data_IF_076841311678
#
_entry.id   IF_076841311678
#
_cell.length_a   1.000
_cell.length_b   1.000
_cell.length_c   1.000
_cell.angle_alpha   90.00
_cell.angle_beta   90.00
_cell.angle_gamma   90.00
#
_symmetry.space_group_name_H-M   'P 1'
#
loop_
_entity.id
_entity.type
_entity.pdbx_description
1 polymer ?
#
# COMPACT_ATOMS: atom_id res chain seq x y z
N UNK A 1 -14.70 -19.71 -10.74
CA UNK A 1 -14.65 -18.67 -9.61
C UNK A 1 -13.04 -18.52 -9.33
N UNK A 2 -12.67 -17.18 -8.80
CA UNK A 2 -11.66 -17.30 -8.23
C UNK A 2 -11.25 -17.62 -6.91
N UNK A 3 -10.74 -18.42 -7.28
CA UNK A 3 -9.99 -19.96 -6.23
C UNK A 3 -9.58 -19.08 -4.82
N UNK A 4 -8.54 -18.42 -5.44
CA UNK A 4 -7.65 -17.37 -4.35
C UNK A 4 -8.53 -17.03 -3.35
N UNK A 5 -10.11 -16.09 -3.80
CA UNK A 5 -10.59 -15.75 -2.55
C UNK A 5 -10.75 -17.07 -1.23
N UNK A 6 -10.50 -17.78 -1.72
CA UNK A 6 -10.98 -18.91 -0.31
C UNK A 6 -9.37 -18.77 0.77
N UNK A 7 -8.39 -17.66 0.11
CA UNK A 7 -7.21 -17.79 1.16
C UNK A 7 -7.50 -16.60 1.97
N UNK A 8 -7.29 -16.68 2.90
CA UNK A 8 -7.08 -15.39 4.09
C UNK A 8 -5.77 -14.36 3.95
N UNK A 9 -5.47 -13.50 3.38
CA UNK A 9 -4.44 -12.68 3.71
C UNK A 9 -4.21 -11.96 4.59
N UNK A 10 -2.99 -11.57 4.96
CA UNK A 10 -2.59 -10.90 6.02
C UNK A 10 -2.83 -9.72 6.47
N UNK A 11 -3.10 -9.48 7.53
CA UNK A 11 -3.16 -8.41 8.00
C UNK A 11 -2.46 -7.05 7.78
N UNK A 12 -1.12 -7.49 7.88
CA UNK A 12 -0.18 -6.35 8.32
C UNK A 12 0.28 -6.70 6.87
N UNK A 13 0.63 -5.72 6.36
CA UNK A 13 1.35 -4.88 5.12
C UNK A 13 3.46 -5.79 5.81
N UNK A 14 3.58 -6.13 4.98
CA UNK A 14 5.38 -6.23 5.32
C UNK A 14 6.29 -4.83 4.72
N UNK A 15 6.87 -4.23 5.81
CA UNK A 15 7.29 -3.19 6.04
C UNK A 15 8.71 -2.90 4.86
N UNK A 16 8.90 -4.10 4.47
CA UNK A 16 9.96 -4.15 3.41
C UNK A 16 9.44 -5.49 2.51
N UNK A 17 9.38 -5.60 1.18
CA UNK A 17 9.09 -6.17 0.42
C UNK A 17 10.26 -7.22 -0.28
N UNK A 18 10.95 -8.74 0.30
CA UNK A 18 11.69 -9.05 -0.57
C UNK A 18 10.57 -10.29 -1.77
N UNK A 19 10.91 -9.93 -2.87
CA UNK A 19 10.64 -10.39 -3.92
C UNK A 19 11.65 -11.52 -4.64
N UNK A 20 11.04 -12.98 -4.72
CA UNK A 20 11.81 -13.66 -5.53
C UNK A 20 11.61 -13.47 -6.98
N UNK A 21 11.78 -13.02 -8.01
CA UNK A 21 11.06 -13.20 -9.25
C UNK A 21 10.82 -14.14 -9.76
N UNK A 22 11.07 -15.28 -9.45
CA UNK A 22 11.28 -16.66 -10.35
C UNK A 22 9.61 -16.72 -9.81
N UNK A 23 9.41 -16.70 -8.68
CA UNK A 23 8.25 -16.81 -8.20
C UNK A 23 7.01 -16.20 -8.04
N UNK A 24 7.15 -14.62 -9.01
CA UNK A 24 5.84 -14.16 -9.36
C UNK A 24 6.01 -14.34 -11.40
N UNK A 25 6.91 -14.94 -11.95
CA UNK A 25 6.32 -15.10 -13.17
C UNK A 25 5.73 -16.45 -13.58
N UNK A 26 5.09 -17.23 -12.42
CA UNK A 26 4.55 -18.57 -12.00
C UNK A 26 3.46 -18.30 -11.68
N UNK A 27 2.88 -16.77 -11.61
CA UNK A 27 1.95 -16.68 -10.99
C UNK A 27 1.02 -15.42 -11.98
N UNK A 28 -0.34 -16.03 -11.64
CA UNK A 28 -1.75 -15.16 -12.93
C UNK A 28 -2.26 -14.48 -11.82
N UNK A 29 -2.75 -13.36 -12.33
CA UNK A 29 -3.53 -12.48 -11.59
C UNK A 29 -4.52 -13.14 -10.24
N UNK A 30 -4.86 -14.31 -10.96
CA UNK A 30 -5.86 -14.66 -9.46
C UNK A 30 -5.28 -15.30 -8.80
N UNK A 31 -3.62 -15.35 -8.30
CA UNK A 31 -3.06 -15.45 -7.46
C UNK A 31 -3.25 -14.31 -6.58
N UNK A 32 -2.90 -13.22 -6.83
CA UNK A 32 -2.83 -11.74 -6.11
C UNK A 32 -4.16 -11.44 -5.31
N UNK A 33 -5.04 -12.16 -5.37
CA UNK A 33 -6.85 -11.64 -4.52
C UNK A 33 -6.46 -12.80 -4.01
N UNK A 34 -6.94 -12.43 -2.63
CA UNK A 34 -7.80 -13.21 -1.43
C UNK A 34 -8.85 -12.65 -0.74
N UNK A 35 -9.32 -13.38 0.14
CA UNK A 35 -10.41 -12.75 0.77
C UNK A 35 -10.87 -11.25 1.31
N UNK A 36 -9.14 -10.98 1.99
CA UNK A 36 -9.24 -9.37 2.38
C UNK A 36 -9.58 -8.40 1.01
N UNK A 37 -9.09 -8.68 -0.12
CA UNK A 37 -9.72 -8.16 -1.30
C UNK A 37 -11.22 -7.61 -1.68
N UNK A 38 -11.98 -8.46 -0.97
CA UNK A 38 -13.68 -8.33 -0.94
C UNK A 38 -13.45 -7.01 -0.43
N UNK A 39 -12.74 -6.56 0.91
CA UNK A 39 -12.73 -5.20 1.67
C UNK A 39 -13.03 -3.82 0.63
N UNK A 40 -12.27 -4.47 -0.41
CA UNK A 40 -11.76 -2.64 -1.46
C UNK A 40 -13.59 -2.44 -2.26
N UNK A 41 -14.18 -4.21 -2.34
CA UNK A 41 -15.44 -3.85 -3.39
C UNK A 41 -16.53 -3.49 -1.81
N UNK A 42 -16.19 -3.73 -0.92
CA UNK A 42 -17.44 -3.69 0.22
C UNK A 42 -17.26 -2.27 0.37
N UNK A 43 -15.66 -1.80 0.79
CA UNK A 43 -15.81 -0.24 1.14
C UNK A 43 -16.19 1.10 0.08
N UNK A 44 -16.02 0.58 -0.99
CA UNK A 44 -16.32 1.64 -2.66
C UNK A 44 -17.83 0.99 -2.71
N UNK A 45 -18.78 0.32 -2.59
CA UNK A 45 -19.98 -0.41 -2.71
C UNK A 45 -19.89 -1.03 -4.29
N UNK A 46 -18.82 -1.69 -4.72
CA UNK A 46 -18.96 -2.47 -5.91
C UNK A 46 -19.08 -3.21 -6.04
N UNK A 47 -19.96 -3.79 -6.56
CA UNK A 47 -20.77 -5.23 -6.86
C UNK A 47 -19.42 -6.14 -7.32
N UNK A 48 -19.08 -7.50 -6.73
CA UNK A 48 -18.40 -8.34 -6.55
C UNK A 48 -18.71 -10.04 -6.87
N UNK A 49 -19.84 -9.67 -7.00
CA UNK A 49 -20.42 -11.20 -7.48
C UNK A 49 -19.91 -12.25 -9.02
N UNK A 50 -19.88 -11.03 -9.21
CA UNK A 50 -18.89 -12.00 -10.70
C UNK A 50 -17.12 -12.36 -10.70
N UNK A 51 -16.58 -12.54 -9.29
CA UNK A 51 -15.87 -12.62 -8.54
C UNK A 51 -16.29 -14.56 -8.52
N UNK A 52 -17.49 -14.83 -8.70
CA UNK A 52 -17.72 -16.11 -7.85
C UNK A 52 -18.34 -16.89 -9.36
N UNK A 53 -17.88 -16.21 -10.67
CA UNK A 53 -18.28 -16.79 -12.15
C UNK A 53 -16.63 -17.32 -12.59
N UNK A 54 -16.36 -17.83 -13.35
CA UNK A 54 -15.64 -18.31 -13.91
C UNK A 54 -14.78 -16.92 -14.86
N UNK A 55 -13.69 -16.50 -14.66
CA UNK A 55 -12.71 -15.17 -15.53
C UNK A 55 -13.19 -15.26 -16.88
N UNK A 56 -13.12 -16.16 -17.63
CA UNK A 56 -13.65 -16.36 -19.32
C UNK A 56 -15.10 -15.75 -19.55
N UNK A 57 -16.46 -15.71 -18.35
CA UNK A 57 -17.55 -15.41 -17.91
C UNK A 57 -17.31 -13.45 -18.18
N UNK A 58 -16.51 -12.66 -17.71
CA UNK A 58 -16.87 -11.35 -16.84
C UNK A 58 -17.05 -10.58 -18.06
N UNK A 59 -16.80 -10.86 -19.40
CA UNK A 59 -16.84 -9.69 -20.01
C UNK A 59 -18.46 -9.33 -20.80
N UNK A 60 -18.82 -10.62 -19.87
CA UNK A 60 -20.52 -10.74 -20.53
C UNK A 60 -21.21 -10.33 -18.98
N UNK A 61 -20.89 -10.55 -17.72
CA UNK A 61 -21.05 -10.25 -16.39
C UNK A 61 -21.77 -8.36 -16.64
N UNK A 62 -22.86 -8.21 -16.47
CA UNK A 62 -23.48 -7.08 -16.01
C UNK A 62 -22.25 -6.01 -14.57
N UNK A 63 -22.45 -6.82 -13.64
CA UNK A 63 -22.03 -6.77 -12.00
C UNK A 63 -20.25 -6.15 -12.57
N UNK A 64 -19.68 -6.95 -13.34
CA UNK A 64 -17.79 -6.71 -13.83
C UNK A 64 -18.35 -5.49 -14.59
N UNK A 65 -18.84 -5.10 -15.71
CA UNK A 65 -19.05 -4.17 -16.49
C UNK A 65 -18.90 -2.76 -15.59
N UNK A 66 -20.10 -2.90 -14.58
CA UNK A 66 -20.63 -1.37 -13.94
C UNK A 66 -19.12 -1.56 -13.30
N UNK A 67 -19.16 -2.76 -12.15
CA UNK A 67 -17.48 -2.61 -11.05
C UNK A 67 -16.27 -2.09 -12.19
N UNK A 68 -16.11 -2.25 -13.34
CA UNK A 68 -14.80 -1.89 -14.01
C UNK A 68 -14.76 -0.14 -14.31
N UNK A 69 -16.12 0.08 -14.94
CA UNK A 69 -16.70 1.81 -15.36
C UNK A 69 -15.93 2.27 -13.84
N UNK A 70 -16.72 1.90 -12.66
CA UNK A 70 -16.19 2.37 -11.66
C UNK A 70 -14.98 2.55 -11.01
N UNK A 71 -14.24 1.60 -11.47
CA UNK A 71 -12.71 1.49 -11.49
C UNK A 71 -11.69 2.34 -12.14
N UNK A 72 -12.46 2.10 -13.49
CA UNK A 72 -11.49 3.04 -14.55
C UNK A 72 -11.60 4.23 -14.46
N UNK A 73 -12.59 4.81 -13.82
CA UNK A 73 -13.26 6.41 -13.06
C UNK A 73 -12.55 7.00 -12.19
N UNK A 74 -12.15 5.36 -11.61
CA UNK A 74 -11.12 6.45 -10.10
C UNK A 74 -9.75 7.16 -10.61
N UNK A 75 -9.67 8.18 -10.18
CA UNK A 75 -8.36 8.86 -10.52
C UNK A 75 -6.75 8.36 -9.23
N UNK A 76 -6.55 7.37 -9.91
CA UNK A 76 -5.21 6.76 -9.45
C UNK A 76 -3.99 8.03 -9.42
N UNK A 77 -4.44 9.13 -8.32
CA UNK A 77 -3.60 9.93 -7.96
C UNK A 77 -2.50 9.53 -6.87
N UNK A 78 -1.16 9.43 -6.87
CA UNK A 78 0.14 9.42 -6.57
C UNK A 78 0.15 10.49 -5.19
N UNK A 79 -1.08 10.70 -4.58
CA UNK A 79 -1.35 12.07 -3.84
C UNK A 79 -0.29 11.94 -2.39
N UNK A 80 -0.62 10.60 -2.05
CA UNK A 80 -0.13 10.55 -0.68
C UNK A 80 1.57 10.43 -0.76
N UNK A 81 1.96 9.72 -1.67
CA UNK A 81 3.36 9.74 -2.40
C UNK A 81 3.89 10.93 -2.44
N UNK A 82 3.49 12.26 -3.31
CA UNK A 82 3.81 13.17 -3.78
C UNK A 82 3.41 13.84 -2.45
N UNK A 83 2.40 13.87 -1.78
CA UNK A 83 2.46 14.62 -0.06
C UNK A 83 3.37 14.48 0.70
N UNK A 84 3.65 13.11 0.97
CA UNK A 84 5.13 12.74 1.55
C UNK A 84 6.32 13.16 1.31
N UNK A 85 6.40 13.10 -0.11
CA UNK A 85 7.62 13.97 -1.07
C UNK A 85 7.81 15.59 -0.90
N UNK A 86 6.09 15.91 -0.82
CA UNK A 86 6.34 17.69 -0.42
C UNK A 86 6.90 17.78 0.97
N UNK A 87 5.90 17.04 1.62
CA UNK A 87 6.43 17.25 3.61
C UNK A 87 7.85 16.96 3.57
N UNK A 88 8.64 15.90 3.34
CA UNK A 88 9.93 15.94 3.69
C UNK A 88 10.97 17.01 2.64
N UNK A 89 10.44 17.62 1.66
CA UNK A 89 11.25 18.75 0.81
C UNK A 89 10.68 20.26 1.82
N UNK A 90 9.49 20.38 2.19
CA UNK A 90 9.51 21.33 2.82
C UNK A 90 10.50 21.58 4.24
N UNK A 91 10.09 20.13 5.19
CA UNK A 91 10.54 20.26 6.44
C UNK A 91 12.21 20.35 5.96
N UNK A 92 12.72 19.73 4.85
CA UNK A 92 14.55 20.09 4.89
C UNK A 92 14.83 21.39 4.39
N UNK A 93 13.68 22.52 4.24
CA UNK A 93 14.30 23.70 4.04
C UNK A 93 13.57 24.66 5.23
N UNK A 94 13.22 24.12 5.96
CA UNK A 94 12.93 24.88 7.56
C UNK A 94 13.89 24.18 8.19
N UNK A 95 14.55 24.11 8.71
CA UNK A 95 15.69 23.50 9.81
C UNK A 95 17.00 24.43 9.06
N UNK A 96 17.66 23.87 8.25
CA UNK A 96 18.68 24.61 7.63
C UNK A 96 18.79 23.84 5.91
N UNK A 97 19.35 25.11 5.15
CA UNK A 97 20.04 24.52 3.92
C UNK A 97 20.92 24.82 3.72
N UNK A 98 21.91 24.70 4.83
CA UNK A 98 23.33 24.41 4.54
C UNK A 98 23.37 22.87 4.74
N UNK A 99 24.20 22.13 3.63
CA UNK A 99 24.20 20.39 3.51
C UNK A 99 25.06 19.96 4.54
N UNK A 100 26.24 20.63 5.24
CA UNK A 100 27.13 20.17 6.34
C UNK A 100 26.08 20.29 7.53
N UNK A 101 24.88 20.97 8.11
CA UNK A 101 24.30 21.04 8.73
C UNK A 101 23.35 19.71 8.57
N UNK A 102 22.69 19.52 7.51
CA UNK A 102 21.78 18.58 7.37
C UNK A 102 22.30 17.04 7.41
N UNK A 103 23.86 16.97 7.24
CA UNK A 103 24.17 15.56 7.35
C UNK A 103 24.37 15.65 8.98
N UNK A 104 25.16 16.37 9.60
CA UNK A 104 25.29 16.39 11.21
C UNK A 104 24.07 16.12 11.95
N UNK A 105 22.56 16.36 11.56
CA UNK A 105 21.50 16.58 11.77
C UNK A 105 21.08 15.32 12.36
N UNK A 106 21.40 14.63 10.50
CA UNK A 106 20.87 13.20 10.14
C UNK A 106 21.82 12.38 11.13
N UNK A 107 22.90 12.29 11.57
CA UNK A 107 23.68 11.69 12.27
C UNK A 107 23.09 11.19 13.91
N UNK A 108 22.51 12.68 14.13
CA UNK A 108 21.79 12.79 15.52
C UNK A 108 20.98 12.52 15.77
N UNK A 109 19.59 12.26 14.64
CA UNK A 109 19.01 11.72 14.48
C UNK A 109 18.80 10.00 14.35
N UNK A 110 19.96 9.77 13.64
CA UNK A 110 19.80 8.65 13.85
C UNK A 110 20.81 7.41 15.23
N UNK A 111 21.29 8.53 16.13
CA UNK A 111 21.38 8.26 17.23
C UNK A 111 20.41 8.08 18.06
N UNK A 112 19.55 9.25 18.38
CA UNK A 112 18.48 9.13 19.14
C UNK A 112 17.56 8.17 18.81
N UNK A 113 17.57 7.73 17.37
CA UNK A 113 16.62 6.70 17.07
C UNK A 113 17.27 5.34 17.74
N UNK A 114 18.82 4.88 17.61
CA UNK A 114 18.96 3.90 18.43
C UNK A 114 18.67 3.73 19.74
N UNK A 115 19.32 5.10 20.64
CA UNK A 115 19.04 5.40 22.23
C UNK A 115 17.56 4.76 22.11
N UNK A 116 16.16 5.45 21.43
CA UNK A 116 14.96 5.38 22.27
C UNK A 116 14.47 4.56 20.65
N UNK A 117 14.21 3.19 20.97
CA UNK A 117 13.97 3.25 19.64
C UNK A 117 11.97 2.51 19.81
N UNK A 118 11.63 2.92 20.62
CA UNK A 118 9.73 3.67 20.84
C UNK A 118 9.71 5.00 20.97
N UNK A 119 8.26 5.23 20.46
CA UNK A 119 8.06 6.64 20.39
C UNK A 119 7.03 6.66 21.63
N UNK A 120 7.13 5.99 22.61
CA UNK A 120 5.96 6.29 23.70
C UNK A 120 6.85 7.67 24.91
N UNK A 121 5.90 8.52 24.97
CA UNK A 121 6.27 9.26 26.14
C UNK A 121 6.77 9.36 27.00
N UNK A 122 7.02 8.01 27.74
CA UNK A 122 7.82 7.75 29.06
C UNK A 122 9.33 7.51 28.48
N UNK A 123 9.47 7.25 27.19
CA UNK A 123 11.13 6.76 26.47
C UNK A 123 11.71 7.90 26.45
N UNK A 124 10.73 9.55 26.16
CA UNK A 124 11.32 10.46 26.11
C UNK A 124 11.42 11.51 26.90
N UNK A 125 11.04 11.20 28.11
CA UNK A 125 11.00 11.99 29.39
C UNK A 125 11.68 11.12 30.61
N UNK A 126 12.84 10.27 30.30
CA UNK A 126 13.61 9.98 30.97
C UNK A 126 15.12 11.04 31.42
#
# INVERSE_FOLDING_TARGET
MVIALSEEGSEYSPKRITLDISHIEEKSIENFVNSNTLRFFTILGIPSTFLQKEPRLWEEDEDYKASREIVRSMRVVNDIAERGVALIEEFNKIITSDEEQKQFLLLVVKKFRQMYPDTKKSTLLA
#
